data_IF_172985614654
#
_entry.id   IF_172985614654
#
_cell.length_a   1.000
_cell.length_b   1.000
_cell.length_c   1.000
_cell.angle_alpha   90.00
_cell.angle_beta   90.00
_cell.angle_gamma   90.00
#
_symmetry.space_group_name_H-M   'P 1'
#
loop_
_entity.id
_entity.type
_entity.pdbx_description
1 polymer ?
#
# COMPACT_ATOMS: atom_id res chain seq x y z
N UNK A 1 5.97 21.26 -6.39
CA UNK A 1 7.72 20.19 -5.95
C UNK A 1 7.46 19.16 -7.09
N UNK A 2 8.00 18.68 -7.50
CA UNK A 2 8.13 17.97 -8.87
C UNK A 2 7.62 16.36 -8.71
N UNK A 3 7.05 15.68 -8.35
CA UNK A 3 6.55 14.06 -8.09
C UNK A 3 7.38 13.57 -8.90
N UNK A 4 8.84 12.45 -8.61
CA UNK A 4 9.51 11.85 -8.66
C UNK A 4 9.63 10.80 -8.56
N UNK A 5 8.60 10.11 -8.92
CA UNK A 5 8.25 8.42 -8.88
C UNK A 5 8.74 7.42 -9.84
N UNK A 6 9.71 6.65 -9.26
CA UNK A 6 10.85 6.00 -10.22
C UNK A 6 9.87 4.35 -9.88
N UNK A 7 9.65 3.62 -11.06
CA UNK A 7 8.85 2.49 -11.16
C UNK A 7 9.96 1.37 -11.66
N UNK A 8 10.20 0.32 -10.37
CA UNK A 8 11.36 -0.82 -11.08
C UNK A 8 10.78 -1.82 -11.12
N UNK A 9 10.75 -1.95 -12.13
CA UNK A 9 10.03 -3.48 -12.81
C UNK A 9 10.75 -4.59 -12.11
N UNK A 10 10.39 -5.41 -11.26
CA UNK A 10 11.21 -6.69 -10.23
C UNK A 10 10.75 -7.89 -11.43
N UNK A 11 11.64 -8.24 -12.07
CA UNK A 11 11.80 -9.06 -13.25
C UNK A 11 11.20 -8.99 -15.03
N UNK A 12 12.20 -8.78 -15.71
CA UNK A 12 12.27 -8.99 -16.97
C UNK A 12 13.45 -9.51 -17.74
N UNK A 13 13.95 -10.83 -17.87
CA UNK A 13 15.14 -11.30 -18.41
C UNK A 13 15.46 -10.78 -19.55
N UNK A 14 14.85 -9.98 -20.35
CA UNK A 14 14.66 -10.17 -21.81
C UNK A 14 14.81 -8.52 -22.26
N UNK A 15 14.63 -7.94 -21.92
CA UNK A 15 14.96 -6.41 -21.80
C UNK A 15 16.15 -5.47 -21.39
N UNK A 16 16.65 -5.53 -21.63
CA UNK A 16 18.25 -4.56 -21.66
C UNK A 16 17.80 -3.26 -21.87
N UNK A 17 16.54 -2.46 -21.38
CA UNK A 17 16.22 -1.10 -22.00
C UNK A 17 17.29 -0.10 -21.07
N UNK A 18 18.23 0.60 -22.02
CA UNK A 18 19.33 1.69 -21.52
C UNK A 18 17.96 2.43 -20.16
N UNK A 19 18.92 2.67 -19.38
CA UNK A 19 17.67 3.66 -18.19
C UNK A 19 17.99 5.01 -19.06
N UNK A 20 16.71 5.66 -19.82
CA UNK A 20 17.05 6.72 -19.97
C UNK A 20 16.53 7.57 -18.73
N UNK A 21 16.84 8.85 -18.57
CA UNK A 21 16.86 9.25 -17.27
C UNK A 21 15.32 9.89 -17.19
N UNK A 22 14.40 9.22 -17.53
CA UNK A 22 12.99 9.70 -17.18
C UNK A 22 12.60 9.18 -16.50
N UNK A 23 12.39 9.77 -14.95
CA UNK A 23 11.52 9.62 -14.17
C UNK A 23 9.92 8.92 -14.53
N UNK A 24 9.76 8.27 -14.67
CA UNK A 24 8.32 7.46 -14.89
C UNK A 24 7.24 7.85 -13.81
N UNK A 25 6.29 8.34 -13.54
CA UNK A 25 5.42 8.59 -12.60
C UNK A 25 4.52 7.12 -12.91
N UNK A 26 4.01 6.63 -11.53
CA UNK A 26 2.89 5.57 -11.34
C UNK A 26 2.06 5.64 -12.59
N UNK A 27 1.52 6.99 -12.89
CA UNK A 27 0.29 7.08 -13.22
C UNK A 27 0.49 6.91 -14.71
N UNK A 28 1.81 7.71 -15.58
CA UNK A 28 2.21 7.73 -16.70
C UNK A 28 2.79 5.83 -17.13
N UNK A 29 3.04 5.02 -16.07
CA UNK A 29 3.20 3.77 -16.03
C UNK A 29 1.91 2.44 -16.20
N UNK A 30 0.86 2.84 -15.39
CA UNK A 30 -0.19 2.46 -15.57
C UNK A 30 -0.77 2.83 -16.92
N UNK A 31 -0.81 4.02 -17.65
CA UNK A 31 -1.55 4.41 -19.01
C UNK A 31 -0.50 3.92 -20.52
N UNK A 32 0.74 3.91 -20.11
CA UNK A 32 1.91 3.36 -21.08
C UNK A 32 1.08 1.56 -20.86
N UNK A 33 0.90 0.90 -19.81
CA UNK A 33 0.57 0.10 -19.90
C UNK A 33 -0.84 -0.80 -20.29
N UNK A 34 -1.45 -0.03 -20.57
CA UNK A 34 -2.96 0.26 -20.19
C UNK A 34 -3.90 -1.08 -21.91
N UNK A 35 -3.07 -0.36 -23.06
CA UNK A 35 -3.23 -1.53 -24.01
C UNK A 35 -3.48 -2.78 -23.31
N UNK A 36 -2.05 -3.60 -22.76
CA UNK A 36 -2.20 -4.81 -22.56
C UNK A 36 -3.38 -5.43 -21.57
N UNK A 37 -3.84 -4.32 -21.02
CA UNK A 37 -4.93 -5.24 -19.86
C UNK A 37 -6.76 -4.21 -20.98
N UNK A 38 -6.79 -4.89 -21.89
CA UNK A 38 -7.80 -4.55 -22.67
C UNK A 38 -9.21 -4.43 -22.24
N UNK A 39 -9.49 -5.42 -20.90
CA UNK A 39 -10.52 -5.99 -20.31
C UNK A 39 -10.62 -5.31 -18.66
N UNK A 40 -9.70 -4.46 -18.80
CA UNK A 40 -10.03 -3.50 -17.68
C UNK A 40 -10.65 -2.50 -16.71
N UNK A 41 -11.14 -2.88 -16.04
CA UNK A 41 -12.68 -1.87 -15.48
C UNK A 41 -11.47 -0.66 -14.83
N UNK A 42 -10.51 -0.34 -14.61
CA UNK A 42 -9.38 1.07 -14.43
C UNK A 42 -9.74 0.45 -12.43
N UNK A 43 -10.19 -0.93 -11.93
CA UNK A 43 -10.44 -0.78 -10.38
C UNK A 43 -9.22 -1.11 -9.65
N UNK A 44 -8.07 -1.77 -10.32
CA UNK A 44 -6.92 -1.59 -9.69
C UNK A 44 -6.23 -0.71 -9.47
N UNK A 45 -6.46 -0.02 -10.97
CA UNK A 45 -5.54 1.90 -10.82
C UNK A 45 -6.14 2.74 -9.79
N UNK A 46 -7.63 2.58 -9.65
CA UNK A 46 -8.00 3.15 -8.61
C UNK A 46 -7.80 2.85 -7.10
N UNK A 47 -7.35 1.49 -7.03
CA UNK A 47 -6.68 0.91 -5.63
C UNK A 47 -5.17 1.46 -5.88
N UNK A 48 -4.14 1.38 -6.66
CA UNK A 48 -3.14 1.70 -6.91
C UNK A 48 -3.04 3.50 -6.58
N UNK A 49 -3.88 4.35 -6.82
CA UNK A 49 -4.06 5.62 -6.87
C UNK A 49 -4.35 5.70 -5.11
N UNK A 50 -5.27 5.58 -4.60
CA UNK A 50 -5.41 5.29 -3.43
C UNK A 50 -4.33 4.71 -2.59
N UNK A 51 -3.52 3.91 -2.37
CA UNK A 51 -2.10 3.40 -2.16
C UNK A 51 -1.34 5.04 -2.27
N UNK A 52 -0.86 5.03 -3.56
CA UNK A 52 -0.24 6.28 -3.98
C UNK A 52 -1.00 7.91 -2.89
N UNK A 53 -2.02 7.73 -2.88
CA UNK A 53 -2.28 9.27 -2.00
C UNK A 53 -1.87 9.12 -0.43
N UNK A 54 -1.80 7.99 0.24
CA UNK A 54 -1.98 7.38 1.72
C UNK A 54 -0.13 7.79 1.67
N UNK A 55 0.69 6.74 0.92
CA UNK A 55 2.08 7.00 1.00
C UNK A 55 2.57 8.39 1.13
N UNK A 56 1.73 9.10 0.41
CA UNK A 56 1.90 11.14 0.25
C UNK A 56 1.91 11.30 1.32
N UNK A 57 0.81 11.27 1.86
CA UNK A 57 0.17 11.74 3.24
C UNK A 57 1.79 11.33 4.34
N UNK A 58 1.66 10.11 4.33
CA UNK A 58 2.61 9.54 5.21
C UNK A 58 4.06 9.76 5.32
N UNK A 59 4.61 10.19 3.94
CA UNK A 59 5.71 10.52 3.57
C UNK A 59 6.02 11.98 3.92
N UNK A 60 4.85 13.00 4.04
CA UNK A 60 4.96 13.94 4.46
C UNK A 60 5.33 14.20 5.71
N UNK A 61 4.19 13.63 6.88
CA UNK A 61 4.47 13.34 8.30
C UNK A 61 5.99 12.41 8.40
N UNK A 62 6.41 11.68 7.80
CA UNK A 62 7.58 11.14 8.32
C UNK A 62 8.64 11.88 8.05
N UNK A 63 9.14 13.34 7.05
CA UNK A 63 9.88 14.05 6.26
C UNK A 63 9.78 15.23 7.55
N UNK A 64 8.60 15.48 8.38
CA UNK A 64 8.21 16.34 9.10
C UNK A 64 8.65 16.13 11.08
N UNK A 65 8.38 14.22 10.87
CA UNK A 65 8.81 14.29 12.45
C UNK A 65 9.52 14.79 12.88
N UNK A 66 10.70 14.89 12.71
CA UNK A 66 11.74 15.82 14.30
C UNK A 66 10.84 17.29 14.23
N UNK A 67 9.79 17.75 13.62
CA UNK A 67 9.27 19.32 13.78
C UNK A 67 7.75 19.27 14.54
N UNK A 68 7.01 17.94 14.32
CA UNK A 68 5.98 17.86 14.83
C UNK A 68 6.04 16.87 16.20
N UNK A 69 6.00 16.49 16.89
CA UNK A 69 5.75 15.46 18.29
C UNK A 69 5.02 14.38 17.92
N UNK A 70 5.59 13.91 16.67
CA UNK A 70 5.25 12.10 16.11
C UNK A 70 5.95 11.17 16.27
N UNK A 71 7.64 11.75 16.52
CA UNK A 71 8.53 11.03 17.18
C UNK A 71 8.37 10.03 18.30
N UNK A 72 8.68 8.74 18.65
CA UNK A 72 8.48 8.23 20.31
C UNK A 72 7.61 7.27 19.98
N UNK A 73 7.95 6.51 20.81
CA UNK A 73 6.57 5.23 21.13
C UNK A 73 5.48 5.39 21.49
N UNK A 74 4.44 4.85 21.00
CA UNK A 74 2.88 5.35 21.55
C UNK A 74 2.20 4.70 22.56
N UNK A 75 3.29 3.10 23.18
CA UNK A 75 3.45 2.96 24.50
C UNK A 75 2.34 1.41 24.25
N UNK A 76 1.83 0.76 23.21
CA UNK A 76 1.67 -0.16 22.82
C UNK A 76 2.37 -1.13 22.15
N UNK A 77 2.23 -2.43 22.18
CA UNK A 77 2.84 -3.24 21.18
C UNK A 77 2.03 -3.58 20.16
N UNK A 78 2.62 -3.92 19.03
CA UNK A 78 2.42 -4.55 17.89
C UNK A 78 1.40 -5.88 18.08
N UNK A 79 0.67 -6.90 17.04
CA UNK A 79 1.11 -8.20 17.34
C UNK A 79 1.73 -8.79 16.94
N UNK A 80 2.79 -8.42 16.48
CA UNK A 80 4.21 -9.29 16.90
C UNK A 80 4.98 -9.13 18.10
N UNK A 81 4.76 -8.07 18.75
CA UNK A 81 5.12 -8.00 20.03
C UNK A 81 6.29 -6.97 20.14
N UNK A 82 6.24 -6.02 18.93
CA UNK A 82 7.62 -4.74 18.95
C UNK A 82 6.33 -3.70 19.02
N UNK A 83 7.24 -2.85 19.98
CA UNK A 83 7.07 -1.24 20.40
C UNK A 83 6.47 -0.24 19.02
N UNK A 84 5.21 0.14 19.21
CA UNK A 84 4.38 0.58 18.20
C UNK A 84 4.67 1.89 18.41
N UNK A 85 5.61 2.67 17.26
CA UNK A 85 5.68 4.40 17.46
C UNK A 85 4.31 4.98 16.81
N UNK A 86 4.29 6.14 16.86
CA UNK A 86 3.39 7.07 16.53
C UNK A 86 3.18 7.40 15.20
N UNK A 87 4.26 6.88 14.53
CA UNK A 87 4.45 7.16 13.16
C UNK A 87 3.53 5.89 12.67
N UNK A 88 3.93 4.27 13.07
CA UNK A 88 3.11 3.36 12.97
C UNK A 88 1.81 3.55 12.75
N UNK A 89 0.97 3.71 13.70
CA UNK A 89 -0.34 4.30 13.92
C UNK A 89 -0.97 5.15 13.07
N UNK A 90 -0.15 6.32 12.47
CA UNK A 90 -0.68 7.28 11.76
C UNK A 90 -0.71 6.60 10.62
N UNK A 91 0.23 5.85 10.13
CA UNK A 91 0.80 5.62 8.69
C UNK A 91 -0.60 4.36 8.54
N UNK A 92 -0.63 3.10 9.79
CA UNK A 92 -1.79 2.42 9.44
C UNK A 92 -3.03 3.19 9.81
N UNK A 93 -3.49 4.39 10.23
CA UNK A 93 -5.11 4.76 9.91
C UNK A 93 -4.94 5.31 8.69
N UNK A 94 -4.00 6.16 7.97
CA UNK A 94 -4.04 6.96 6.72
C UNK A 94 -4.50 5.77 5.56
N UNK A 95 -3.18 4.70 5.58
CA UNK A 95 -3.79 3.69 4.95
C UNK A 95 -5.43 3.35 4.72
N UNK A 96 -5.46 2.39 6.00
CA UNK A 96 -6.86 2.07 6.41
C UNK A 96 -8.02 2.76 5.81
N UNK A 97 -8.16 4.39 5.98
CA UNK A 97 -8.80 5.19 6.12
C UNK A 97 -8.93 5.76 4.32
N UNK A 98 -7.93 5.72 3.61
CA UNK A 98 -7.81 5.71 2.14
C UNK A 98 -8.42 4.44 1.37
N UNK A 99 -8.02 3.63 1.63
CA UNK A 99 -7.89 2.02 1.21
C UNK A 99 -9.94 2.37 1.30
N UNK A 100 -10.54 2.35 2.62
CA UNK A 100 -11.80 2.20 3.11
C UNK A 100 -12.86 3.07 2.02
N UNK A 101 -12.43 4.25 1.61
CA UNK A 101 -13.12 5.06 1.24
C UNK A 101 -13.26 4.75 -0.54
N UNK A 102 -12.40 3.46 -0.99
CA UNK A 102 -13.00 3.37 -2.65
C UNK A 102 -13.73 1.60 -2.55
N UNK A 103 -14.50 2.00 -3.26
CA UNK A 103 -15.71 0.45 -3.58
C UNK A 103 -14.98 -0.73 -3.92
N UNK A 104 -13.74 -0.65 -4.53
CA UNK A 104 -12.72 -1.90 -4.95
C UNK A 104 -11.61 -2.92 -3.74
N UNK A 105 -11.64 -2.25 -2.49
CA UNK A 105 -11.11 -2.86 -1.93
C UNK A 105 -12.64 -3.66 -0.68
N UNK A 106 -12.78 -5.16 -0.55
CA UNK A 106 -13.72 -5.06 0.55
C UNK A 106 -12.71 -6.12 1.87
N UNK A 107 -11.35 -5.98 2.05
CA UNK A 107 -10.98 -6.11 3.19
C UNK A 107 -9.70 -5.73 3.31
N UNK A 108 -8.84 -5.55 4.59
CA UNK A 108 -7.18 -5.03 4.82
C UNK A 108 -6.83 -5.72 6.02
N UNK A 109 -5.62 -6.49 5.47
CA UNK A 109 -4.88 -6.96 6.40
C UNK A 109 -3.73 -6.20 6.71
N UNK A 110 -3.47 -5.66 8.16
CA UNK A 110 -2.35 -4.51 8.15
C UNK A 110 -1.70 -5.60 9.24
N UNK A 111 -0.40 -5.50 9.37
CA UNK A 111 0.71 -5.56 10.43
C UNK A 111 0.17 -5.24 12.08
N UNK A 112 -0.14 -4.07 11.85
CA UNK A 112 -0.71 -3.30 12.84
C UNK A 112 -1.95 -3.72 13.66
N UNK A 113 -2.56 -4.28 13.01
CA UNK A 113 -3.84 -5.31 13.51
C UNK A 113 -3.96 -6.27 13.98
N UNK A 114 -4.26 -6.69 15.13
CA UNK A 114 -4.85 -8.31 15.42
C UNK A 114 -5.70 -9.52 14.29
N UNK A 115 -6.74 -8.56 13.95
CA UNK A 115 -7.65 -9.14 12.91
C UNK A 115 -7.67 -8.16 11.60
N UNK A 116 -8.13 -8.88 10.66
CA UNK A 116 -8.31 -8.01 9.13
C UNK A 116 -9.74 -7.43 9.50
N UNK A 117 -9.69 -6.21 8.42
CA UNK A 117 -10.51 -5.15 8.24
C UNK A 117 -11.66 -5.26 7.91
N UNK A 118 -12.55 -5.58 7.88
CA UNK A 118 -13.97 -5.67 6.76
C UNK A 118 -14.06 -4.22 6.56
N UNK A 119 -14.49 -4.10 4.96
CA UNK A 119 -14.66 -2.53 4.75
C UNK A 119 -16.30 -2.77 4.61
N UNK A 120 -17.06 -2.36 5.53
CA UNK A 120 -18.38 -2.63 5.74
C UNK A 120 -19.12 -0.99 4.51
N UNK A 121 -20.10 -1.76 4.37
CA UNK A 121 -21.20 -1.36 2.92
C UNK A 121 -21.65 -2.07 2.19
N UNK A 122 -23.27 -2.01 2.09
CA UNK A 122 -23.69 -2.61 0.99
C UNK A 122 -23.67 -2.59 -0.33
N UNK A 123 -22.98 -1.17 -1.19
CA UNK A 123 -22.57 -1.39 -1.84
C UNK A 123 -20.86 -1.56 -2.38
N UNK A 124 -20.05 -1.72 -1.37
CA UNK A 124 -18.80 -2.12 -0.79
C UNK A 124 -19.01 -3.47 -1.41
N UNK A 125 -19.68 -4.67 -0.68
CA UNK A 125 -19.48 -5.71 -0.62
C UNK A 125 -20.10 -6.52 -2.06
N UNK A 126 -20.80 -5.44 -3.35
CA UNK A 126 -20.69 -6.17 -4.56
C UNK A 126 -20.28 -5.89 -5.53
N UNK A 127 -19.46 -4.89 -5.33
CA UNK A 127 -18.19 -4.34 -6.38
C UNK A 127 -16.88 -4.57 -5.62
N UNK A 128 -16.50 -4.92 -4.61
CA UNK A 128 -15.22 -4.89 -4.25
C UNK A 128 -14.58 -6.30 -4.59
N UNK A 129 -13.55 -6.15 -5.72
CA UNK A 129 -13.08 -7.59 -5.94
C UNK A 129 -11.64 -7.99 -5.32
N UNK A 130 -10.96 -7.08 -4.42
CA UNK A 130 -9.51 -6.75 -3.70
C UNK A 130 -9.45 -6.59 -2.17
N UNK A 131 -8.50 -7.52 -1.69
CA UNK A 131 -8.15 -7.49 -0.56
C UNK A 131 -6.93 -6.95 -0.18
N UNK A 132 -6.36 -6.32 0.59
CA UNK A 132 -5.01 -5.76 0.69
C UNK A 132 -4.23 -6.06 1.70
N UNK A 133 -3.27 -6.86 1.56
CA UNK A 133 -2.36 -7.25 3.05
C UNK A 133 -0.85 -6.10 3.18
N UNK A 134 -1.15 -5.18 3.82
CA UNK A 134 0.07 -4.06 4.14
C UNK A 134 0.91 -3.77 5.30
N UNK A 135 2.32 -3.62 5.30
CA UNK A 135 2.71 -3.07 6.58
C UNK A 135 3.08 -1.62 6.56
N UNK A 136 2.04 -0.73 7.22
CA UNK A 136 2.09 0.62 6.92
C UNK A 136 3.22 1.41 6.85
N UNK A 137 4.14 0.70 7.56
CA UNK A 137 5.50 1.61 7.79
C UNK A 137 6.59 0.43 8.12
N UNK A 138 7.49 0.16 7.44
CA UNK A 138 8.54 -1.12 7.35
C UNK A 138 9.20 -0.35 7.53
N UNK A 139 10.20 -1.06 9.25
CA UNK A 139 11.27 -0.47 9.49
C UNK A 139 11.26 0.50 10.54
N UNK A 140 10.32 1.12 11.27
CA UNK A 140 9.43 2.17 11.68
C UNK A 140 10.15 2.37 13.33
N UNK A 141 10.54 0.76 13.29
CA UNK A 141 11.63 0.95 14.71
C UNK A 141 12.74 1.33 14.67
N UNK A 142 13.40 1.49 13.97
CA UNK A 142 14.82 1.99 13.30
C UNK A 142 14.59 3.63 13.08
N UNK A 143 13.70 4.25 13.08
CA UNK A 143 12.93 5.52 12.79
C UNK A 143 13.75 6.98 13.07
N UNK A 144 13.94 6.71 14.69
CA UNK A 144 15.07 7.63 15.60
C UNK A 144 16.63 7.36 15.08
N UNK A 145 17.22 6.43 14.46
CA UNK A 145 18.58 6.22 13.99
C UNK A 145 18.77 6.71 12.59
N UNK A 146 17.60 7.40 11.93
CA UNK A 146 17.39 7.78 10.55
C UNK A 146 17.30 6.69 9.26
N UNK A 147 17.17 5.66 9.83
CA UNK A 147 17.17 4.69 8.50
C UNK A 147 16.65 4.49 7.42
N UNK A 148 16.24 4.49 6.59
CA UNK A 148 15.30 4.35 5.37
C UNK A 148 13.71 3.59 6.16
N UNK A 149 12.54 4.08 6.06
CA UNK A 149 11.17 3.62 6.14
C UNK A 149 10.21 3.08 4.87
N UNK A 150 9.91 1.91 5.35
CA UNK A 150 8.78 2.19 3.58
C UNK A 150 7.37 1.17 4.09
N UNK A 151 6.73 1.26 3.03
CA UNK A 151 5.55 0.55 3.08
C UNK A 151 5.50 -0.85 2.28
N UNK A 152 5.09 -1.56 2.60
CA UNK A 152 5.08 -2.94 1.44
C UNK A 152 3.81 -3.27 1.35
N UNK A 153 3.38 -4.07 0.34
CA UNK A 153 1.29 -3.86 0.04
C UNK A 153 1.94 -4.88 -0.86
N UNK A 154 0.55 -5.65 -1.04
CA UNK A 154 0.20 -6.81 -1.37
C UNK A 154 -1.09 -7.37 -1.76
N UNK A 155 -1.74 -7.37 -3.09
CA UNK A 155 -3.15 -7.66 -3.26
C UNK A 155 -3.48 -8.47 -4.20
N UNK A 156 -4.67 -9.08 -3.66
CA UNK A 156 -5.36 -10.40 -4.34
C UNK A 156 -6.65 -10.29 -4.51
N UNK A 157 -7.12 -10.63 -5.48
CA UNK A 157 -8.79 -11.18 -5.81
C UNK A 157 -9.07 -11.81 -4.57
N UNK A 158 -10.28 -11.31 -3.98
CA UNK A 158 -11.10 -11.95 -2.82
C UNK A 158 -11.58 -13.34 -3.82
N UNK A 159 -11.56 -14.50 -2.96
CA UNK A 159 -12.09 -15.54 -3.27
C UNK A 159 -13.50 -16.25 -2.47
N UNK A 160 -13.94 -15.30 -1.84
CA UNK A 160 -15.65 -15.56 -1.49
C UNK A 160 -16.32 -14.65 -2.58
N UNK A 161 -17.28 -15.17 -2.57
CA UNK A 161 -18.49 -14.18 -3.64
C UNK A 161 -18.82 -12.98 -3.56
N UNK A 162 -18.70 -12.15 -4.32
CA UNK A 162 -19.19 -10.75 -4.19
C UNK A 162 -20.52 -10.69 -3.34
N UNK A 163 -20.57 -9.52 -2.23
CA UNK A 163 -21.87 -9.47 -1.58
C UNK A 163 -21.33 -10.34 -0.44
N UNK A 164 -20.73 -11.38 -0.20
CA UNK A 164 -20.80 -11.69 1.38
C UNK A 164 -19.53 -11.11 2.23
N UNK A 165 -19.54 -11.65 3.54
CA UNK A 165 -18.66 -11.42 4.25
C UNK A 165 -16.98 -11.52 3.94
N UNK A 166 -15.91 -10.55 4.12
CA UNK A 166 -14.48 -11.04 3.72
C UNK A 166 -14.23 -12.47 4.96
N UNK A 167 -13.76 -13.51 4.36
CA UNK A 167 -12.78 -14.51 5.24
C UNK A 167 -11.74 -14.13 5.26
N UNK A 168 -10.88 -14.99 6.54
CA UNK A 168 -8.99 -15.46 6.34
C UNK A 168 -9.03 -16.36 5.12
N UNK A 169 -9.19 -16.94 4.13
CA UNK A 169 -9.31 -17.58 2.75
C UNK A 169 -9.06 -16.03 2.30
N UNK A 170 -9.86 -15.32 1.83
CA UNK A 170 -8.99 -13.62 1.10
C UNK A 170 -7.94 -13.57 1.33
N UNK A 171 -7.18 -13.70 2.18
CA UNK A 171 -6.25 -13.01 2.71
C UNK A 171 -4.85 -14.24 2.49
N UNK A 172 -5.23 -15.62 2.73
CA UNK A 172 -4.46 -16.76 3.08
C UNK A 172 -4.23 -17.28 1.47
N UNK A 173 -3.72 -16.70 0.56
CA UNK A 173 -3.73 -16.98 -0.80
C UNK A 173 -2.54 -17.42 -1.05
N UNK A 174 -2.05 -18.44 -1.90
CA UNK A 174 -0.33 -18.50 -2.41
C UNK A 174 -0.01 -17.32 -3.26
N UNK A 175 1.23 -17.26 -3.10
CA UNK A 175 2.34 -15.50 -3.41
C UNK A 175 2.14 -15.62 -4.93
N UNK A 176 1.83 -16.63 -5.75
CA UNK A 176 1.55 -16.39 -7.12
C UNK A 176 -0.08 -16.44 -7.51
N UNK A 177 -0.78 -15.78 -6.40
CA UNK A 177 -2.14 -15.77 -6.97
C UNK A 177 -1.91 -14.03 -6.62
N UNK A 178 -1.22 -13.61 -6.04
CA UNK A 178 -0.97 -11.78 -6.31
C UNK A 178 -1.43 -11.07 -7.67
N UNK A 179 -2.06 -9.80 -7.68
CA UNK A 179 -2.73 -9.47 -8.75
C UNK A 179 -1.44 -8.10 -9.07
N UNK A 180 -0.65 -7.86 -7.51
CA UNK A 180 0.25 -6.77 -7.40
C UNK A 180 0.87 -6.72 -6.40
N UNK A 181 2.11 -6.47 -6.21
CA UNK A 181 3.16 -6.07 -4.69
C UNK A 181 3.94 -5.49 -5.11
N UNK A 182 3.93 -4.61 -4.01
CA UNK A 182 4.97 -3.14 -4.28
C UNK A 182 5.37 -2.78 -2.86
N UNK A 183 6.63 -2.08 -2.97
CA UNK A 183 7.52 -1.53 -1.66
C UNK A 183 7.45 0.10 -2.10
N UNK A 184 7.00 0.86 -0.97
CA UNK A 184 7.51 2.32 -1.13
C UNK A 184 8.71 2.40 -0.07
N UNK A 185 9.73 3.35 -0.54
CA UNK A 185 10.49 4.32 -0.07
C UNK A 185 10.11 5.49 0.52
N UNK A 186 10.21 5.91 1.27
CA UNK A 186 10.13 7.42 2.16
C UNK A 186 11.37 7.76 2.26
N UNK A 187 11.90 8.44 1.10
CA UNK A 187 13.23 9.53 1.69
C UNK A 187 12.97 10.75 0.96
N UNK A 188 14.12 11.60 0.39
CA UNK A 188 14.11 13.00 0.14
C UNK A 188 13.02 13.13 -1.16
N UNK A 189 12.85 12.08 -1.51
CA UNK A 189 11.38 11.48 -3.12
C UNK A 189 11.31 10.49 -2.42
N UNK A 190 9.71 10.06 -2.73
CA UNK A 190 9.03 8.91 -2.56
C UNK A 190 9.08 7.99 -3.38
N UNK A 191 9.45 6.96 -3.45
CA UNK A 191 9.57 6.04 -4.59
C UNK A 191 8.25 4.70 -4.42
N UNK A 192 7.94 3.87 -5.45
CA UNK A 192 6.99 3.02 -5.62
C UNK A 192 7.50 2.25 -6.36
#
# INVERSE_FOLDING_TARGET
MIENWVFIPIFDEQNTVMATNSHQTLGEFIIENQEDFIYSTGELSRLLSSIKLATKVVNYKVNKAGLVNILGEFGNENVQGEKQQKLDVFANETFIETLSQREVVCGIASEENEDFIEIKGAEHSKNSKYVVLIDPLDGSSNIDVNVSVGTIFSIYHRVTEPGTPVTLEDFLQPGNKQVAAGYVIYGTSTML
#
